data_IF_975785678519
#
_entry.id   IF_975785678519
#
_cell.length_a   1.000
_cell.length_b   1.000
_cell.length_c   1.000
_cell.angle_alpha   90.00
_cell.angle_beta   90.00
_cell.angle_gamma   90.00
#
_symmetry.space_group_name_H-M   'P 1'
#
loop_
_entity.id
_entity.type
_entity.pdbx_description
1 polymer ?
#
# COMPACT_ATOMS: atom_id res chain seq x y z
N UNK A 1 -52.35 -2.20 -15.05
CA UNK A 1 -51.65 -2.41 -13.60
C UNK A 1 -52.76 -2.75 -13.09
N UNK A 2 -52.37 -4.48 -12.73
CA UNK A 2 -52.92 -4.80 -11.62
C UNK A 2 -53.45 -4.61 -10.38
N UNK A 3 -54.40 -4.28 -9.71
CA UNK A 3 -54.60 -3.35 -7.99
C UNK A 3 -53.59 -3.89 -7.52
N UNK A 4 -53.49 -4.58 -7.32
CA UNK A 4 -52.25 -5.70 -6.18
C UNK A 4 -51.13 -5.10 -6.94
N UNK A 5 -50.31 -4.71 -7.94
CA UNK A 5 -49.34 -4.04 -7.82
C UNK A 5 -49.18 -2.46 -7.17
N UNK A 6 -50.67 -1.90 -7.72
CA UNK A 6 -50.45 -0.28 -7.10
C UNK A 6 -50.38 -0.35 -5.04
N UNK A 7 -50.89 -1.73 -4.60
CA UNK A 7 -50.87 -1.47 -3.49
C UNK A 7 -49.45 -2.05 -2.81
N UNK A 8 -48.63 -3.07 -3.39
CA UNK A 8 -47.26 -3.13 -3.35
C UNK A 8 -46.30 -2.06 -3.49
N UNK A 9 -46.42 -1.24 -4.33
CA UNK A 9 -45.89 0.39 -4.71
C UNK A 9 -45.97 1.36 -3.69
N UNK A 10 -47.45 1.16 -3.09
CA UNK A 10 -48.26 2.52 -2.11
C UNK A 10 -47.10 2.21 -1.09
N UNK A 11 -47.05 0.68 -0.60
CA UNK A 11 -47.06 0.15 0.54
C UNK A 11 -44.90 0.15 0.35
N UNK A 12 -44.54 0.15 -0.30
CA UNK A 12 -42.88 0.28 -0.51
C UNK A 12 -42.38 1.83 -0.05
N UNK A 13 -43.36 2.43 -0.58
CA UNK A 13 -43.12 4.55 -0.71
C UNK A 13 -42.97 4.67 1.08
N UNK A 14 -44.36 4.32 1.49
CA UNK A 14 -44.50 4.88 3.23
C UNK A 14 -43.59 4.16 3.75
N UNK A 15 -42.71 2.99 3.41
CA UNK A 15 -42.28 2.65 4.46
C UNK A 15 -40.64 3.46 4.35
N UNK A 16 -40.14 3.89 2.62
CA UNK A 16 -39.17 4.98 2.25
C UNK A 16 -39.01 5.98 3.15
N UNK A 17 -40.63 6.66 3.54
CA UNK A 17 -40.69 8.08 3.97
C UNK A 17 -40.50 7.70 5.14
N UNK A 18 -40.84 6.81 6.33
CA UNK A 18 -40.59 6.39 7.66
C UNK A 18 -39.28 6.13 8.25
N UNK A 19 -38.56 5.31 6.99
CA UNK A 19 -37.14 5.26 7.03
C UNK A 19 -36.04 6.53 7.05
N UNK A 20 -36.83 7.47 5.91
CA UNK A 20 -36.07 8.92 5.41
C UNK A 20 -36.15 9.97 6.92
N UNK A 21 -37.39 9.50 7.83
CA UNK A 21 -38.00 10.17 9.25
C UNK A 21 -36.95 10.05 9.77
N UNK A 22 -36.48 8.62 10.47
CA UNK A 22 -35.86 8.20 11.20
C UNK A 22 -34.45 8.57 11.25
N UNK A 23 -33.98 8.61 10.11
CA UNK A 23 -32.40 8.87 9.69
C UNK A 23 -32.21 10.87 9.90
N UNK A 24 -33.74 11.44 9.97
CA UNK A 24 -33.30 13.38 10.02
C UNK A 24 -33.21 13.15 11.62
N UNK A 25 -34.15 12.29 12.50
CA UNK A 25 -33.87 12.52 14.15
C UNK A 25 -33.00 12.32 14.38
N UNK A 26 -32.13 10.85 14.40
CA UNK A 26 -30.72 10.62 14.29
C UNK A 26 -29.68 11.68 13.90
N UNK A 27 -29.72 12.35 13.06
CA UNK A 27 -28.81 13.07 12.31
C UNK A 27 -29.20 14.67 13.51
N UNK A 28 -30.35 14.98 13.69
CA UNK A 28 -30.66 15.91 14.72
C UNK A 28 -30.01 15.86 15.98
N UNK A 29 -29.81 14.13 16.77
CA UNK A 29 -29.73 14.01 18.06
C UNK A 29 -28.08 14.10 17.98
N UNK A 30 -27.48 13.29 16.89
CA UNK A 30 -25.87 13.86 16.79
C UNK A 30 -25.11 15.31 16.82
N UNK A 31 -26.23 16.34 16.07
CA UNK A 31 -25.65 17.57 16.40
C UNK A 31 -25.83 18.26 17.70
N UNK A 32 -26.84 17.90 18.60
CA UNK A 32 -27.08 18.61 19.85
C UNK A 32 -25.99 17.92 21.24
N UNK A 33 -25.14 16.84 21.03
CA UNK A 33 -24.65 15.92 21.87
C UNK A 33 -23.19 16.83 22.17
N UNK A 34 -22.74 17.72 21.23
CA UNK A 34 -21.07 18.29 21.40
C UNK A 34 -21.30 19.76 21.46
N UNK A 35 -22.08 20.19 22.27
CA UNK A 35 -22.16 21.54 23.01
C UNK A 35 -22.16 21.53 24.77
N UNK A 36 -21.26 21.05 25.08
CA UNK A 36 -21.29 21.15 26.43
C UNK A 36 -20.17 20.84 27.38
N UNK A 37 -18.75 21.01 27.64
CA UNK A 37 -18.21 21.20 28.60
C UNK A 37 -16.74 22.19 28.12
N UNK A 38 -16.22 22.85 29.37
CA UNK A 38 -15.37 23.99 29.28
C UNK A 38 -15.47 25.45 29.22
N UNK A 39 -15.69 25.86 30.02
CA UNK A 39 -15.22 26.29 31.51
C UNK A 39 -14.05 27.88 31.43
N UNK A 40 -14.18 28.65 32.46
CA UNK A 40 -13.91 30.19 32.44
C UNK A 40 -12.57 30.76 33.01
N UNK A 41 -12.56 31.68 32.51
CA UNK A 41 -11.09 31.85 33.10
C UNK A 41 -10.39 32.94 31.71
N UNK A 42 -10.68 33.91 31.59
CA UNK A 42 -10.05 35.44 32.83
C UNK A 42 -8.53 36.19 32.24
N UNK A 43 -8.84 37.60 32.01
CA UNK A 43 -8.40 38.50 31.95
C UNK A 43 -6.87 38.30 31.30
N UNK A 44 -6.72 39.07 30.22
CA UNK A 44 -5.96 40.81 30.41
C UNK A 44 -5.92 41.36 29.06
N UNK A 45 -6.28 42.73 28.71
CA UNK A 45 -5.77 43.44 27.47
C UNK A 45 -4.11 43.91 27.24
N UNK A 46 -3.83 44.08 26.04
CA UNK A 46 -2.69 44.86 25.77
C UNK A 46 -2.69 45.25 24.30
N UNK A 47 -2.66 46.43 23.38
CA UNK A 47 -3.06 47.20 22.31
C UNK A 47 -1.56 46.94 21.34
N UNK A 48 -0.91 46.33 20.37
CA UNK A 48 0.54 46.39 19.97
C UNK A 48 0.42 46.77 18.02
N UNK A 49 -0.07 47.61 18.53
CA UNK A 49 0.77 48.49 16.93
C UNK A 49 0.76 47.68 15.21
N UNK A 50 0.34 48.42 14.59
CA UNK A 50 0.07 48.11 12.99
C UNK A 50 1.52 48.04 12.78
N UNK A 51 2.34 47.00 12.19
CA UNK A 51 3.49 47.41 10.83
C UNK A 51 3.79 46.97 9.63
N UNK A 52 2.81 47.64 8.93
CA UNK A 52 2.96 47.50 7.23
C UNK A 52 4.55 46.96 7.11
N UNK A 53 4.71 46.03 6.16
CA UNK A 53 5.59 45.29 5.37
C UNK A 53 5.42 45.78 4.27
N UNK A 54 5.99 46.27 2.82
CA UNK A 54 6.18 46.58 1.73
C UNK A 54 6.61 44.94 1.37
N UNK A 55 6.47 44.24 0.28
CA UNK A 55 6.46 42.97 -0.34
C UNK A 55 7.43 43.29 -1.73
N UNK A 56 8.64 42.95 -1.62
CA UNK A 56 9.77 43.51 -2.28
C UNK A 56 9.63 42.92 -3.39
N UNK A 57 8.64 42.55 -4.93
CA UNK A 57 8.54 41.28 -5.74
C UNK A 57 10.31 41.43 -5.99
N UNK A 58 11.16 40.50 -6.06
CA UNK A 58 12.21 40.17 -6.90
C UNK A 58 11.82 39.12 -7.76
N UNK A 59 11.84 38.97 -9.32
CA UNK A 59 11.82 38.48 -10.09
C UNK A 59 13.05 37.43 -10.25
N UNK A 60 12.96 36.44 -9.76
CA UNK A 60 13.98 35.48 -10.30
C UNK A 60 13.60 34.58 -11.46
N UNK A 61 14.71 35.41 -12.31
CA UNK A 61 14.98 34.52 -13.52
C UNK A 61 15.42 33.21 -13.78
N UNK A 62 14.97 32.10 -13.82
CA UNK A 62 15.05 30.62 -13.97
C UNK A 62 16.38 30.52 -15.10
N UNK A 63 17.32 30.53 -15.23
CA UNK A 63 18.40 30.60 -15.93
C UNK A 63 18.47 28.64 -16.39
N UNK A 64 17.65 28.25 -17.51
CA UNK A 64 17.64 27.11 -18.03
C UNK A 64 18.63 27.05 -18.87
N UNK A 65 19.93 25.88 -18.57
CA UNK A 65 20.42 24.94 -19.45
C UNK A 65 21.46 24.70 -18.40
N UNK A 66 22.00 24.47 -17.79
CA UNK A 66 23.35 22.90 -17.54
C UNK A 66 23.42 22.22 -18.07
N UNK A 67 24.03 22.64 -19.21
CA UNK A 67 24.54 21.52 -20.66
C UNK A 67 25.37 20.72 -19.47
N UNK A 68 25.58 19.49 -19.16
CA UNK A 68 26.68 18.22 -18.63
C UNK A 68 27.72 18.74 -20.04
N UNK A 69 28.57 18.73 -19.85
CA UNK A 69 29.58 18.57 -20.49
C UNK A 69 30.03 17.27 -20.02
N UNK A 70 30.32 16.12 -20.74
CA UNK A 70 31.24 15.13 -19.83
C UNK A 70 32.76 14.99 -20.68
N UNK A 71 33.53 14.88 -19.89
CA UNK A 71 35.33 14.99 -19.99
C UNK A 71 35.10 14.23 -20.99
N UNK A 72 36.09 14.37 -22.61
CA UNK A 72 36.12 13.29 -23.67
C UNK A 72 37.47 12.19 -22.79
N UNK A 73 38.10 12.85 -21.46
CA UNK A 73 39.14 12.01 -21.36
C UNK A 73 38.99 11.28 -20.60
N UNK A 74 37.88 11.05 -19.97
CA UNK A 74 37.51 9.71 -19.22
C UNK A 74 37.38 8.60 -19.76
N UNK A 75 38.49 7.72 -19.91
CA UNK A 75 38.48 6.44 -20.31
C UNK A 75 37.47 5.58 -18.90
N UNK A 76 36.84 5.49 -19.16
CA UNK A 76 35.38 4.39 -18.41
C UNK A 76 36.19 3.08 -19.40
N UNK A 77 36.23 2.14 -18.67
CA UNK A 77 36.84 1.15 -19.01
C UNK A 77 35.46 0.25 -18.84
N UNK A 78 34.71 -0.13 -20.65
CA UNK A 78 33.33 -0.60 -20.37
C UNK A 78 34.52 -2.35 -20.71
N UNK A 79 34.17 -2.74 -19.77
CA UNK A 79 34.63 -4.14 -19.43
C UNK A 79 33.42 -5.29 -20.24
N UNK A 80 33.00 -5.39 -21.31
CA UNK A 80 32.26 -6.14 -22.67
C UNK A 80 32.62 -7.31 -21.86
N UNK A 81 31.52 -7.63 -21.00
CA UNK A 81 30.77 -8.96 -20.92
C UNK A 81 30.19 -9.59 -22.74
N UNK A 82 31.32 -10.06 -23.19
CA UNK A 82 30.86 -10.44 -24.46
C UNK A 82 31.21 -11.87 -24.01
N UNK A 83 30.37 -12.78 -23.29
CA UNK A 83 30.54 -14.19 -23.53
C UNK A 83 28.72 -14.63 -22.95
N UNK A 84 28.17 -14.77 -23.95
CA UNK A 84 26.78 -16.17 -23.89
C UNK A 84 26.06 -15.54 -25.02
N UNK A 85 26.63 -16.09 -26.75
CA UNK A 85 26.03 -16.35 -27.82
C UNK A 85 25.99 -17.41 -27.83
N UNK A 86 24.52 -18.26 -28.04
CA UNK A 86 24.35 -19.60 -28.14
C UNK A 86 23.94 -19.34 -29.90
N UNK A 87 24.09 -20.60 -30.85
CA UNK A 87 24.05 -19.67 -32.17
C UNK A 87 22.50 -19.95 -32.69
N UNK A 88 22.79 -18.44 -33.32
CA UNK A 88 21.56 -18.12 -34.01
C UNK A 88 21.91 -18.51 -35.52
N UNK A 89 21.03 -19.67 -35.24
CA UNK A 89 20.85 -20.53 -37.16
C UNK A 89 19.65 -19.42 -37.66
N UNK A 90 20.09 -18.91 -38.65
CA UNK A 90 19.35 -19.27 -40.35
C UNK A 90 17.73 -18.78 -40.31
N UNK A 91 17.42 -17.23 -40.68
CA UNK A 91 16.02 -17.18 -41.43
C UNK A 91 15.46 -18.39 -42.16
N UNK A 92 14.22 -18.28 -42.55
CA UNK A 92 13.91 -18.29 -43.61
C UNK A 92 13.14 -20.29 -43.42
N UNK A 93 12.02 -20.10 -42.76
CA UNK A 93 10.52 -20.80 -43.74
C UNK A 93 9.03 -20.83 -42.85
N UNK A 94 8.43 -20.09 -43.98
CA UNK A 94 6.86 -20.37 -43.34
C UNK A 94 6.87 -21.77 -42.80
N UNK A 95 6.33 -21.34 -41.21
CA UNK A 95 5.82 -22.35 -40.27
C UNK A 95 4.60 -21.92 -39.76
N UNK A 96 3.32 -22.24 -40.21
CA UNK A 96 2.00 -22.80 -39.23
C UNK A 96 1.95 -21.97 -38.10
N UNK A 97 1.23 -21.16 -37.80
CA UNK A 97 0.41 -20.71 -36.70
C UNK A 97 -0.45 -21.67 -36.01
N UNK A 98 0.25 -22.22 -35.06
CA UNK A 98 -0.11 -23.10 -34.21
C UNK A 98 -1.61 -22.78 -33.34
N UNK A 99 -2.67 -22.80 -33.74
CA UNK A 99 -3.64 -22.28 -33.18
C UNK A 99 -3.55 -22.80 -31.23
N UNK A 100 -3.90 -21.69 -30.37
CA UNK A 100 -3.90 -21.97 -29.38
C UNK A 100 -5.27 -22.62 -29.06
N UNK A 101 -5.18 -23.98 -28.12
CA UNK A 101 -7.01 -24.41 -28.08
C UNK A 101 -7.62 -23.66 -27.38
N UNK A 102 -8.57 -23.31 -28.13
CA UNK A 102 -9.78 -22.19 -27.37
C UNK A 102 -10.01 -22.08 -25.85
N UNK A 103 -9.39 -21.36 -25.32
CA UNK A 103 -10.02 -21.18 -23.70
C UNK A 103 -11.43 -21.59 -23.71
N UNK A 104 -11.95 -22.26 -22.76
CA UNK A 104 -13.08 -22.37 -22.90
C UNK A 104 -13.93 -21.21 -22.64
N UNK A 105 -15.00 -21.18 -23.56
CA UNK A 105 -15.62 -20.00 -23.39
C UNK A 105 -16.84 -20.54 -22.65
N UNK A 106 -16.69 -19.94 -21.12
CA UNK A 106 -18.05 -20.54 -20.33
C UNK A 106 -19.21 -19.89 -20.95
N UNK A 107 -20.30 -20.38 -21.36
CA UNK A 107 -20.93 -19.74 -21.91
C UNK A 107 -21.56 -18.90 -20.63
N UNK A 108 -22.10 -17.45 -21.44
CA UNK A 108 -22.59 -16.55 -20.68
C UNK A 108 -23.80 -16.64 -21.41
N UNK A 109 -24.95 -16.89 -20.72
CA UNK A 109 -26.04 -16.43 -21.84
C UNK A 109 -26.59 -14.70 -20.94
N UNK A 110 -26.57 -13.90 -22.00
CA UNK A 110 -27.22 -12.65 -21.56
C UNK A 110 -28.51 -12.15 -22.09
N UNK A 111 -29.46 -11.66 -21.78
CA UNK A 111 -30.87 -11.61 -22.46
C UNK A 111 -30.62 -9.80 -22.68
N UNK A 112 -31.15 -9.18 -23.87
CA UNK A 112 -31.00 -7.84 -23.79
C UNK A 112 -31.58 -7.15 -23.19
N UNK A 113 -32.00 -7.42 -21.94
CA UNK A 113 -32.64 -6.55 -20.92
C UNK A 113 -31.38 -6.63 -19.99
N UNK A 114 -30.32 -6.87 -20.15
CA UNK A 114 -29.02 -7.12 -18.92
C UNK A 114 -29.17 -7.82 -17.88
N UNK A 115 -30.12 -8.89 -17.89
CA UNK A 115 -30.23 -9.73 -16.94
C UNK A 115 -29.86 -11.18 -17.43
N UNK A 116 -29.28 -12.02 -16.86
CA UNK A 116 -28.41 -13.00 -17.53
C UNK A 116 -27.92 -14.26 -16.09
N UNK A 117 -27.42 -15.10 -16.43
CA UNK A 117 -26.81 -16.35 -15.83
C UNK A 117 -25.35 -16.46 -16.22
N UNK A 118 -24.83 -16.31 -15.37
CA UNK A 118 -23.24 -16.75 -15.41
C UNK A 118 -22.73 -17.99 -14.21
N UNK A 119 -21.70 -18.68 -14.20
CA UNK A 119 -21.82 -19.83 -13.74
C UNK A 119 -19.97 -19.41 -12.74
N UNK A 120 -19.84 -19.50 -11.60
CA UNK A 120 -18.91 -19.23 -10.86
C UNK A 120 -17.43 -20.11 -10.78
N UNK A 121 -16.27 -19.60 -11.30
CA UNK A 121 -15.52 -20.24 -11.60
C UNK A 121 -14.77 -21.57 -9.94
N UNK A 122 -15.14 -20.73 -9.20
CA UNK A 122 -15.13 -21.41 -7.82
C UNK A 122 -15.79 -22.17 -7.00
N UNK A 123 -16.82 -21.89 -6.92
CA UNK A 123 -18.06 -22.79 -6.79
C UNK A 123 -18.82 -23.42 -7.67
N UNK A 124 -18.41 -23.54 -8.91
CA UNK A 124 -19.27 -24.01 -9.74
C UNK A 124 -21.49 -23.66 -9.43
N UNK A 125 -21.12 -22.84 -9.10
CA UNK A 125 -23.05 -22.29 -9.16
C UNK A 125 -23.16 -21.18 -10.02
N UNK A 126 -24.39 -21.20 -10.36
CA UNK A 126 -24.87 -20.31 -11.39
C UNK A 126 -25.30 -19.09 -10.40
N UNK A 127 -25.26 -17.71 -11.14
CA UNK A 127 -25.67 -17.02 -9.82
C UNK A 127 -26.03 -15.78 -11.50
N UNK A 128 -27.15 -14.95 -10.95
CA UNK A 128 -27.67 -13.71 -11.76
C UNK A 128 -26.93 -12.84 -11.93
N UNK A 129 -26.42 -12.22 -13.24
CA UNK A 129 -25.78 -11.09 -13.82
C UNK A 129 -26.92 -10.08 -13.54
N UNK A 130 -26.52 -9.13 -12.54
CA UNK A 130 -26.97 -8.09 -12.57
C UNK A 130 -26.58 -6.60 -13.25
N UNK A 131 -26.82 -6.10 -13.98
CA UNK A 131 -26.45 -4.67 -14.79
C UNK A 131 -25.31 -4.97 -16.14
N UNK A 132 -25.41 -6.02 -16.62
CA UNK A 132 -24.56 -6.53 -17.88
C UNK A 132 -22.69 -6.69 -17.40
N UNK A 133 -22.53 -6.39 -16.20
CA UNK A 133 -21.25 -6.81 -15.98
C UNK A 133 -20.82 -7.86 -14.82
N UNK A 134 -20.36 -9.60 -15.92
CA UNK A 134 -20.14 -10.75 -15.98
C UNK A 134 -19.27 -10.48 -14.70
N UNK A 135 -18.90 -10.86 -13.78
CA UNK A 135 -17.74 -11.45 -12.88
C UNK A 135 -17.82 -12.78 -12.92
N UNK A 136 -15.84 -13.15 -12.47
CA UNK A 136 -15.58 -14.62 -12.38
C UNK A 136 -16.23 -15.44 -11.08
N UNK A 137 -16.67 -14.81 -10.39
CA UNK A 137 -17.30 -15.05 -9.14
C UNK A 137 -18.28 -14.55 -8.56
N UNK A 138 -19.39 -15.53 -8.54
CA UNK A 138 -20.59 -15.65 -7.73
C UNK A 138 -20.31 -14.40 -5.74
N UNK A 139 -21.53 -13.45 -5.92
CA UNK A 139 -21.69 -12.58 -4.83
C UNK A 139 -21.04 -13.03 -3.18
N UNK A 140 -21.76 -14.38 -3.12
CA UNK A 140 -21.59 -15.50 -2.09
C UNK A 140 -19.17 -15.73 -2.36
N UNK A 141 -18.94 -16.14 -3.13
CA UNK A 141 -17.49 -16.19 -3.29
C UNK A 141 -16.50 -15.08 -3.14
N UNK A 142 -17.13 -13.73 -3.52
CA UNK A 142 -16.47 -12.76 -3.85
C UNK A 142 -16.47 -12.30 -2.33
N UNK A 143 -17.73 -12.43 -1.55
CA UNK A 143 -17.93 -11.82 0.01
C UNK A 143 -16.59 -12.62 0.73
N UNK A 144 -16.70 -14.34 0.86
CA UNK A 144 -15.68 -15.04 1.39
C UNK A 144 -14.32 -14.36 1.15
N UNK A 145 -14.19 -13.83 -0.41
CA UNK A 145 -12.79 -13.78 -0.57
C UNK A 145 -12.56 -11.77 0.10
N UNK A 146 -13.54 -11.45 0.15
CA UNK A 146 -13.27 -9.96 1.02
C UNK A 146 -12.73 -10.30 2.09
N UNK A 147 -14.07 -11.54 2.68
CA UNK A 147 -13.57 -11.13 4.31
C UNK A 147 -12.31 -11.88 4.80
N UNK A 148 -11.94 -13.44 3.92
CA UNK A 148 -10.26 -13.77 3.94
C UNK A 148 -9.30 -12.42 3.58
N UNK A 149 -9.21 -11.32 3.06
CA UNK A 149 -8.52 -10.14 2.87
C UNK A 149 -8.93 -9.42 3.95
N UNK A 150 -9.73 -9.02 4.38
CA UNK A 150 -10.06 -8.84 5.62
C UNK A 150 -9.68 -9.49 6.79
N UNK A 151 -9.51 -10.57 7.61
CA UNK A 151 -8.86 -11.58 8.17
C UNK A 151 -7.33 -11.42 8.25
N UNK A 152 -6.56 -11.47 7.37
CA UNK A 152 -5.31 -11.02 6.56
C UNK A 152 -5.03 -9.78 7.13
N UNK A 153 -5.73 -9.19 6.84
CA UNK A 153 -5.22 -7.21 7.33
C UNK A 153 -4.71 -7.23 8.77
N UNK A 154 -6.38 -7.28 8.99
CA UNK A 154 -6.13 -7.91 10.63
C UNK A 154 -5.48 -8.26 11.55
N UNK A 155 -5.07 -9.89 11.23
CA UNK A 155 -3.67 -10.79 11.11
C UNK A 155 -2.20 -9.69 11.39
N UNK A 156 -1.96 -9.08 9.93
CA UNK A 156 -0.61 -8.36 9.59
C UNK A 156 -1.21 -6.80 10.50
N UNK A 157 -2.38 -6.81 11.00
CA UNK A 157 -2.08 -5.48 11.61
C UNK A 157 -1.64 -5.32 13.06
N UNK A 158 -2.40 -6.53 13.95
CA UNK A 158 -2.06 -7.12 15.15
C UNK A 158 -0.92 -7.13 15.18
N UNK A 159 -0.10 -8.07 14.03
CA UNK A 159 1.61 -8.61 14.31
C UNK A 159 2.64 -7.57 14.31
N UNK A 160 2.81 -7.01 14.77
CA UNK A 160 4.21 -5.85 14.46
C UNK A 160 5.21 -6.65 14.16
N UNK A 161 6.31 -5.80 13.39
CA UNK A 161 7.51 -6.76 12.63
C UNK A 161 7.10 -7.40 11.50
N UNK A 162 5.64 -7.77 10.71
CA UNK A 162 5.71 -8.76 9.87
C UNK A 162 4.95 -7.87 8.71
N UNK A 163 5.58 -8.50 7.32
CA UNK A 163 4.98 -8.05 6.79
C UNK A 163 3.42 -8.06 5.97
N UNK A 164 2.85 -6.43 5.69
CA UNK A 164 1.54 -6.77 5.55
C UNK A 164 0.92 -7.26 4.07
N UNK A 165 2.17 -7.76 3.11
CA UNK A 165 1.63 -8.59 1.88
C UNK A 165 1.31 -9.82 2.36
N UNK A 166 2.70 -10.40 2.59
CA UNK A 166 3.45 -12.15 2.53
C UNK A 166 3.22 -12.74 4.14
N UNK A 167 3.22 -11.84 5.43
CA UNK A 167 3.16 -12.00 6.52
C UNK A 167 4.67 -12.87 7.36
N UNK A 168 5.63 -12.76 6.16
CA UNK A 168 6.66 -12.56 6.54
C UNK A 168 7.72 -12.05 7.72
N UNK A 169 8.12 -12.40 8.56
CA UNK A 169 8.95 -11.49 9.90
C UNK A 169 9.89 -10.23 8.66
N UNK A 170 9.72 -9.43 9.64
CA UNK A 170 10.78 -8.30 9.05
C UNK A 170 11.71 -8.26 9.87
N UNK A 171 13.13 -8.06 9.39
CA UNK A 171 14.37 -8.19 10.18
C UNK A 171 13.82 -6.92 11.20
N UNK A 172 14.98 -6.79 11.86
CA UNK A 172 14.93 -6.09 13.20
C UNK A 172 15.05 -4.24 12.73
N UNK A 173 16.61 -4.61 11.85
CA UNK A 173 17.20 -3.18 10.86
C UNK A 173 16.23 -2.38 10.37
N UNK A 174 14.98 -2.97 9.69
CA UNK A 174 14.25 -2.60 8.74
C UNK A 174 12.85 -2.64 9.35
N UNK A 175 12.57 -2.80 10.57
CA UNK A 175 11.12 -2.85 11.40
C UNK A 175 10.83 -1.18 11.06
N UNK A 176 11.01 -0.11 10.35
CA UNK A 176 10.71 1.30 9.75
C UNK A 176 9.55 0.88 8.37
N UNK A 177 9.90 -0.27 8.14
CA UNK A 177 9.16 -0.56 7.04
C UNK A 177 7.84 -1.82 6.81
N UNK A 178 6.44 -1.09 6.21
CA UNK A 178 5.50 -1.89 6.28
C UNK A 178 5.70 -3.07 5.85
N UNK A 179 6.59 -3.20 5.08
CA UNK A 179 6.58 -4.39 3.47
C UNK A 179 7.97 -5.38 3.85
N UNK A 180 8.23 -6.16 3.71
CA UNK A 180 9.79 -7.56 3.53
C UNK A 180 10.56 -6.80 2.35
N UNK A 181 11.57 -7.31 2.17
CA UNK A 181 12.64 -6.97 1.44
C UNK A 181 12.25 -7.72 0.02
N UNK A 182 11.62 -8.84 -0.06
CA UNK A 182 11.29 -9.03 -1.29
C UNK A 182 10.13 -8.55 -1.83
N UNK A 183 8.98 -8.66 -0.70
CA UNK A 183 8.04 -7.62 -1.29
C UNK A 183 7.60 -6.25 -1.74
N UNK A 184 8.77 -5.65 -1.17
CA UNK A 184 9.12 -3.79 -1.61
C UNK A 184 10.31 -4.26 -2.79
N UNK A 185 10.78 -5.04 -3.14
CA UNK A 185 11.87 -4.88 -4.85
C UNK A 185 10.78 -5.16 -5.60
N UNK A 186 9.56 -6.21 -5.17
CA UNK A 186 8.81 -6.69 -6.86
C UNK A 186 7.48 -5.33 -6.66
N UNK A 187 7.45 -4.83 -5.72
CA UNK A 187 6.59 -3.46 -5.52
C UNK A 187 7.15 -2.37 -6.59
N UNK A 188 8.61 -2.21 -6.52
CA UNK A 188 9.42 -1.67 -7.32
C UNK A 188 9.68 -1.81 -8.73
N UNK A 189 9.81 -3.21 -9.38
CA UNK A 189 9.73 -3.70 -10.17
C UNK A 189 8.27 -3.70 -11.03
N UNK A 190 7.47 -4.11 -10.40
CA UNK A 190 5.74 -4.01 -11.03
C UNK A 190 5.62 -2.20 -11.30
N UNK A 191 6.17 -1.35 -10.85
CA UNK A 191 5.97 -0.05 -11.25
C UNK A 191 6.89 0.58 -11.82
N UNK A 192 7.88 0.05 -12.30
CA UNK A 192 8.71 0.52 -13.59
C UNK A 192 7.84 -0.48 -14.85
N UNK A 193 8.13 -1.82 -14.72
CA UNK A 193 7.36 -2.35 -15.68
C UNK A 193 5.72 -2.13 -16.16
N UNK A 194 4.92 -1.29 -14.78
CA UNK A 194 4.16 -0.84 -15.52
C UNK A 194 4.28 1.14 -16.29
N UNK A 195 5.15 1.24 -15.77
CA UNK A 195 6.01 2.53 -16.51
C UNK A 195 5.77 2.30 -18.08
N UNK A 196 7.30 1.52 -18.09
CA UNK A 196 7.61 1.36 -19.44
C UNK A 196 6.58 0.49 -20.46
N UNK A 197 5.03 0.14 -20.12
CA UNK A 197 4.10 -0.50 -20.68
C UNK A 197 3.24 0.81 -20.69
N UNK A 198 3.34 1.90 -21.06
CA UNK A 198 2.68 3.38 -20.88
C UNK A 198 1.27 2.94 -19.47
N UNK A 199 1.57 2.30 -18.44
CA UNK A 199 0.48 2.44 -17.64
C UNK A 199 1.18 3.07 -16.28
N UNK A 200 0.06 3.73 -15.81
CA UNK A 200 -0.20 4.69 -14.51
C UNK A 200 0.53 3.35 -13.25
N UNK A 201 1.21 3.79 -12.21
CA UNK A 201 2.04 3.39 -11.35
C UNK A 201 1.28 3.08 -9.99
N UNK A 202 -0.03 3.91 -10.30
CA UNK A 202 -0.78 4.04 -8.71
C UNK A 202 -2.41 3.64 -9.50
N UNK A 203 -3.12 3.73 -10.80
CA UNK A 203 -4.63 2.41 -10.82
C UNK A 203 -3.97 1.45 -11.87
N UNK A 204 -2.96 1.55 -12.62
CA UNK A 204 -2.14 0.22 -13.71
C UNK A 204 -3.58 0.63 -14.87
N UNK A 205 -4.41 1.63 -15.21
CA UNK A 205 -5.00 1.67 -15.98
C UNK A 205 -3.63 2.77 -16.88
N UNK A 206 -4.20 3.09 -18.28
CA UNK A 206 -3.34 3.73 -19.37
C UNK A 206 -3.07 5.43 -18.69
N UNK A 207 -1.89 5.72 -19.09
CA UNK A 207 -0.81 6.81 -18.99
C UNK A 207 -1.17 7.45 -19.75
N UNK A 208 -1.88 8.88 -19.97
CA UNK A 208 -2.21 9.85 -20.68
C UNK A 208 -1.26 10.82 -20.26
N UNK A 209 -0.49 10.82 -19.32
CA UNK A 209 0.53 11.56 -18.70
C UNK A 209 2.01 11.01 -19.79
N UNK A 210 2.50 11.94 -20.75
CA UNK A 210 3.93 11.75 -21.27
C UNK A 210 4.87 12.20 -20.31
N UNK A 211 4.53 13.10 -19.30
CA UNK A 211 5.59 13.93 -18.42
C UNK A 211 5.91 12.97 -17.03
N UNK A 212 4.62 12.24 -16.89
CA UNK A 212 5.07 11.63 -15.27
C UNK A 212 4.65 10.59 -15.42
N UNK A 213 4.77 9.70 -14.07
CA UNK A 213 4.21 8.63 -14.35
C UNK A 213 3.49 8.25 -13.44
N UNK A 214 2.52 8.94 -13.71
CA UNK A 214 1.03 8.97 -13.20
C UNK A 214 -0.13 9.93 -14.15
N UNK A 215 -0.98 9.03 -14.20
CA UNK A 215 -1.95 9.28 -14.95
C UNK A 215 -2.81 10.51 -14.62
N UNK A 216 -3.35 11.54 -15.43
CA UNK A 216 -4.09 12.81 -15.21
C UNK A 216 -5.34 12.79 -14.11
N UNK A 217 -6.10 11.56 -14.39
CA UNK A 217 -7.10 10.99 -13.55
C UNK A 217 -6.95 10.90 -11.81
N UNK A 218 -5.62 10.30 -11.87
CA UNK A 218 -4.78 10.07 -10.33
C UNK A 218 -4.35 11.23 -10.29
N UNK A 219 -3.73 12.34 -10.86
CA UNK A 219 -2.80 13.69 -10.62
C UNK A 219 -4.70 14.49 -9.74
N UNK A 220 -5.24 14.54 -10.44
CA UNK A 220 -7.09 15.38 -10.45
C UNK A 220 -7.23 14.83 -9.25
N UNK A 221 -7.55 13.65 -9.07
CA UNK A 221 -7.77 13.33 -7.62
C UNK A 221 -7.02 13.10 -6.29
N UNK A 222 -6.04 13.38 -6.60
CA UNK A 222 -4.87 13.60 -5.66
C UNK A 222 -5.27 15.39 -5.27
N UNK A 223 -5.21 16.15 -6.26
CA UNK A 223 -5.33 17.38 -6.13
C UNK A 223 -6.81 17.84 -5.27
N UNK A 224 -8.11 17.14 -5.89
CA UNK A 224 -9.38 17.63 -5.04
C UNK A 224 -9.30 16.76 -3.45
N UNK A 225 -8.10 15.76 -3.67
CA UNK A 225 -8.08 15.68 -1.81
C UNK A 225 -7.73 16.06 -1.44
N UNK A 226 -6.63 16.98 -1.20
CA UNK A 226 -5.56 17.88 -0.93
C UNK A 226 -6.44 19.25 -0.49
N UNK A 227 -7.14 19.62 -1.63
CA UNK A 227 -8.24 20.63 -1.44
C UNK A 227 -9.31 20.59 -0.71
N UNK A 228 -9.46 19.29 -0.38
CA UNK A 228 -10.70 18.67 0.20
C UNK A 228 -10.31 18.68 2.37
N UNK A 229 -8.79 18.18 2.25
CA UNK A 229 -8.22 18.90 3.77
C UNK A 229 -8.19 20.25 3.49
N UNK A 230 -7.21 20.89 3.08
CA UNK A 230 -7.29 22.09 3.10
C UNK A 230 -8.87 23.00 3.65
N UNK A 231 -9.94 22.72 2.97
CA UNK A 231 -10.93 23.20 3.41
C UNK A 231 -11.64 22.33 5.02
N UNK A 232 -11.14 21.69 5.16
CA UNK A 232 -11.41 20.71 6.88
C UNK A 232 -10.66 20.90 7.54
N UNK A 233 -9.35 21.67 7.38
CA UNK A 233 -8.05 22.42 7.83
C UNK A 233 -7.86 21.05 8.49
N UNK A 234 -7.28 20.16 7.71
CA UNK A 234 -6.36 18.93 8.23
C UNK A 234 -4.89 19.00 7.20
N UNK A 235 -4.03 18.30 7.72
CA UNK A 235 -2.70 18.43 7.10
C UNK A 235 -2.87 17.18 5.80
N UNK A 236 -2.11 17.85 4.96
CA UNK A 236 -1.75 17.75 3.56
C UNK A 236 -1.10 16.12 3.70
N UNK A 237 -0.94 15.54 4.74
CA UNK A 237 0.59 14.67 4.63
C UNK A 237 -0.03 13.57 5.66
N UNK A 238 -0.49 13.93 6.91
CA UNK A 238 -1.03 12.54 7.80
C UNK A 238 -2.46 12.84 7.68
N UNK A 239 -3.43 13.73 7.28
CA UNK A 239 -4.84 14.07 7.47
C UNK A 239 -5.49 14.22 9.04
N UNK A 240 -4.04 14.98 9.62
CA UNK A 240 -4.54 15.27 11.32
C UNK A 240 -5.54 16.52 10.95
N UNK A 241 -6.17 16.95 11.81
CA UNK A 241 -6.74 17.99 12.28
C UNK A 241 -5.45 18.80 12.42
N UNK A 242 -5.67 20.22 11.81
CA UNK A 242 -4.45 21.17 12.27
C UNK A 242 -4.77 22.05 13.26
N UNK A 243 -3.90 22.43 14.45
CA UNK A 243 -3.92 23.11 15.89
C UNK A 243 -4.15 24.49 15.63
N UNK A 244 -4.77 25.42 16.05
CA UNK A 244 -5.09 26.66 16.26
C UNK A 244 -3.28 27.56 15.43
N UNK A 245 -2.22 27.46 16.03
CA UNK A 245 -1.34 27.65 15.57
C UNK A 245 -0.73 27.01 13.74
N UNK A 246 -1.28 26.24 14.01
CA UNK A 246 -0.85 25.40 11.90
C UNK A 246 -2.12 26.05 11.41
N UNK A 247 -2.99 26.99 11.61
CA UNK A 247 -4.12 27.41 10.81
C UNK A 247 -3.71 28.65 9.47
N UNK A 248 -3.80 28.15 8.54
CA UNK A 248 -3.18 28.90 7.33
C UNK A 248 -1.86 28.17 6.91
N UNK A 249 -1.50 27.14 7.59
CA UNK A 249 -0.39 26.16 6.94
C UNK A 249 -1.27 25.10 6.11
N UNK A 250 -0.65 24.10 5.09
CA UNK A 250 -1.02 23.15 4.83
C UNK A 250 -0.56 21.84 5.04
N UNK A 251 -0.05 21.88 6.27
CA UNK A 251 0.91 20.40 6.80
C UNK A 251 1.06 20.89 8.62
N UNK A 252 0.78 19.67 9.01
CA UNK A 252 0.98 20.17 10.94
C UNK A 252 2.32 20.55 11.12
N UNK A 253 2.76 21.23 12.11
CA UNK A 253 4.55 20.76 13.10
C UNK A 253 4.52 19.75 13.54
N UNK A 254 4.35 18.47 13.68
CA UNK A 254 4.85 17.08 13.49
C UNK A 254 5.57 16.53 12.20
N UNK A 255 4.40 16.96 11.14
CA UNK A 255 4.93 16.58 9.76
C UNK A 255 5.90 17.56 9.01
N UNK A 256 5.64 18.89 9.53
CA UNK A 256 7.24 19.37 9.27
C UNK A 256 8.17 19.02 9.66
N UNK A 257 8.19 19.00 11.51
CA UNK A 257 9.42 19.21 11.91
C UNK A 257 10.29 17.02 11.49
N UNK A 258 9.24 16.34 11.49
CA UNK A 258 10.20 14.98 10.81
C UNK A 258 10.95 15.22 9.34
N UNK A 259 10.19 16.05 8.82
CA UNK A 259 11.21 16.38 7.40
C UNK A 259 12.33 17.45 7.83
N UNK A 260 12.03 18.04 8.46
CA UNK A 260 13.41 18.87 9.39
C UNK A 260 14.76 17.69 9.47
N UNK A 261 14.37 16.92 10.27
CA UNK A 261 15.70 15.69 10.99
C UNK A 261 15.58 14.63 10.17
N UNK A 262 15.13 14.73 8.89
CA UNK A 262 15.32 13.82 8.03
C UNK A 262 16.88 14.31 6.66
N UNK A 263 16.83 15.80 6.77
CA UNK A 263 17.67 16.28 5.94
C UNK A 263 19.17 16.50 6.38
N UNK A 264 18.98 16.76 8.47
CA UNK A 264 20.44 17.00 9.13
C UNK A 264 20.94 15.26 9.15
N UNK A 265 20.43 13.98 9.35
CA UNK A 265 20.43 12.83 9.52
C UNK A 265 21.63 12.51 7.78
N UNK A 266 21.24 13.11 6.90
CA UNK A 266 21.95 12.79 5.82
C UNK A 266 23.15 13.27 5.59
N UNK A 267 23.64 14.19 6.17
CA UNK A 267 24.79 14.82 5.61
C UNK A 267 26.59 14.68 6.87
N UNK A 268 25.86 13.53 7.65
CA UNK A 268 26.62 13.12 8.47
C UNK A 268 27.70 11.95 8.22
N UNK A 269 27.70 11.52 7.29
CA UNK A 269 27.99 9.63 6.67
C UNK A 269 28.50 10.32 5.22
N UNK A 270 29.41 10.88 4.74
CA UNK A 270 30.58 10.96 3.84
C UNK A 270 32.14 11.61 4.30
N UNK A 271 32.87 11.04 5.66
CA UNK A 271 34.04 11.18 5.54
C UNK A 271 34.78 9.92 6.07
N UNK A 272 35.58 8.99 4.92
CA UNK A 272 36.42 8.17 4.81
C UNK A 272 36.60 7.25 3.97
N UNK A 273 37.67 7.68 2.48
CA UNK A 273 38.78 7.28 3.39
C UNK A 273 40.43 8.14 2.22
N UNK A 274 41.26 8.94 2.91
CA UNK A 274 42.15 9.23 1.95
C UNK A 274 43.78 9.42 2.85
N UNK A 275 44.47 8.11 3.27
CA UNK A 275 45.57 8.00 3.79
C UNK A 275 46.39 6.29 3.56
N UNK A 276 47.14 6.30 2.84
CA UNK A 276 48.26 5.32 2.54
C UNK A 276 48.65 5.19 4.16
N UNK A 277 48.97 3.85 5.09
CA UNK A 277 50.50 3.64 4.99
C UNK A 277 50.83 1.58 5.67
N UNK A 278 51.23 1.50 5.74
CA UNK A 278 51.55 -0.12 6.08
C UNK A 278 52.38 -0.11 7.20
N UNK A 279 51.93 -0.88 8.20
CA UNK A 279 53.10 -1.97 9.20
C UNK A 279 52.80 -1.15 10.62
N UNK A 280 52.18 -1.88 11.50
CA UNK A 280 52.82 -2.62 12.72
C UNK A 280 51.73 -3.33 13.44
N UNK A 281 51.80 -4.54 13.89
CA UNK A 281 51.76 -5.39 15.11
C UNK A 281 50.95 -4.78 16.16
N UNK A 282 49.56 -4.56 17.17
CA UNK A 282 49.64 -4.61 18.75
C UNK A 282 48.10 -5.47 18.47
N UNK A 283 48.41 -6.76 19.01
CA UNK A 283 47.53 -7.50 20.26
C UNK A 283 45.82 -6.59 20.30
N UNK A 284 44.79 -7.19 20.12
CA UNK A 284 43.63 -8.48 21.01
C UNK A 284 43.20 -7.26 22.27
N UNK A 285 42.15 -6.23 22.53
CA UNK A 285 41.52 -7.15 23.61
C UNK A 285 40.57 -5.69 24.61
N UNK A 286 39.32 -6.01 24.14
CA UNK A 286 38.25 -5.07 24.53
C UNK A 286 36.72 -5.34 24.61
N UNK A 287 36.35 -6.82 25.28
CA UNK A 287 34.86 -6.84 25.71
C UNK A 287 34.72 -5.79 26.44
N UNK A 288 33.31 -5.22 26.66
CA UNK A 288 32.57 -4.68 27.14
C UNK A 288 30.91 -4.57 27.07
N UNK A 289 30.57 -5.72 27.32
CA UNK A 289 29.09 -6.36 28.09
C UNK A 289 28.95 -4.69 28.77
N UNK A 290 27.76 -4.22 28.28
CA UNK A 290 26.68 -3.63 29.11
C UNK A 290 25.24 -3.58 28.72
N UNK A 291 24.65 -4.34 29.98
CA UNK A 291 23.38 -4.63 30.04
C UNK A 291 22.15 -3.53 30.54
N UNK A 292 21.52 -2.98 30.23
CA UNK A 292 19.97 -2.72 30.61
C UNK A 292 18.97 -2.81 30.76
N UNK A 293 18.65 -3.64 32.25
CA UNK A 293 17.55 -4.24 32.89
C UNK A 293 16.34 -3.01 32.63
N UNK A 294 15.23 -3.79 32.29
CA UNK A 294 14.06 -3.05 32.05
C UNK A 294 13.51 -3.60 33.82
N UNK A 295 12.82 -2.90 34.54
CA UNK A 295 12.25 -3.39 36.13
C UNK A 295 10.84 -2.65 35.51
N UNK A 296 9.94 -3.73 35.81
CA UNK A 296 8.83 -3.75 35.40
C UNK A 296 7.96 -4.91 36.42
N UNK A 297 7.75 -4.04 37.90
CA UNK A 297 6.72 -4.52 38.52
C UNK A 297 5.08 -4.71 39.04
N UNK A 298 4.36 -5.62 39.20
CA UNK A 298 3.37 -5.45 39.44
C UNK A 298 2.21 -5.13 38.81
N UNK A 299 1.12 -5.81 38.70
CA UNK A 299 0.00 -6.66 39.51
C UNK A 299 -0.56 -7.72 38.29
N UNK A 300 -0.91 -8.97 39.28
CA UNK A 300 -2.10 -9.51 38.99
C UNK A 300 -3.33 -9.50 38.55
N UNK A 301 -3.46 -10.31 37.79
CA UNK A 301 -4.98 -11.85 38.47
C UNK A 301 -4.82 -12.61 37.55
N UNK A 302 -4.77 -13.65 38.02
CA UNK A 302 -4.90 -15.02 37.91
C UNK A 302 -6.34 -15.88 37.72
N UNK A 303 -6.73 -16.29 36.18
CA UNK A 303 -8.09 -17.16 36.17
C UNK A 303 -7.55 -18.41 35.66
N UNK A 304 -7.26 -19.70 36.29
CA UNK A 304 -7.39 -21.06 36.12
C UNK A 304 -8.30 -21.58 35.39
N UNK A 305 -7.90 -22.24 33.93
CA UNK A 305 -8.81 -23.25 33.63
C UNK A 305 -8.14 -24.06 32.35
N UNK A 306 -8.05 -25.41 33.04
CA UNK A 306 -8.37 -26.82 32.36
C UNK A 306 -7.64 -27.18 31.33
N UNK A 307 -6.47 -28.17 31.13
CA UNK A 307 -5.82 -28.80 30.17
C UNK A 307 -6.91 -29.37 29.22
N UNK A 308 -6.64 -29.14 28.11
CA UNK A 308 -6.78 -30.08 27.00
C UNK A 308 -5.95 -30.82 26.36
N UNK A 309 -5.78 -32.37 26.01
CA UNK A 309 -4.35 -32.79 25.30
C UNK A 309 -4.80 -32.83 24.03
N UNK A 310 -4.03 -32.05 22.76
CA UNK A 310 -4.15 -31.79 21.79
C UNK A 310 -3.46 -32.95 21.02
N UNK A 311 -4.31 -33.65 20.03
CA UNK A 311 -3.00 -35.05 19.31
C UNK A 311 -2.55 -34.01 18.55
N UNK A 312 -0.87 -34.59 18.33
CA UNK A 312 -0.08 -34.52 17.41
C UNK A 312 -0.35 -35.38 16.16
N UNK A 313 -0.73 -35.10 15.02
CA UNK A 313 -1.03 -35.50 13.97
C UNK A 313 0.37 -36.42 13.46
N UNK A 314 0.66 -37.13 13.96
CA UNK A 314 1.42 -38.82 13.32
C UNK A 314 1.20 -38.36 11.46
N UNK A 315 2.28 -38.51 11.03
CA UNK A 315 2.52 -38.39 9.51
C UNK A 315 2.35 -39.55 8.88
N UNK A 316 1.32 -40.27 8.12
CA UNK A 316 0.91 -41.03 7.59
C UNK A 316 2.10 -42.00 6.48
N UNK A 317 2.51 -43.18 6.74
CA UNK A 317 3.95 -43.56 5.98
C UNK A 317 4.19 -42.90 4.68
N UNK A 318 3.25 -42.69 3.91
CA UNK A 318 2.79 -42.57 2.44
C UNK A 318 3.52 -40.97 2.30
N UNK A 319 3.62 -40.18 3.45
CA UNK A 319 3.43 -38.90 3.27
C UNK A 319 5.28 -38.47 3.65
N UNK A 320 6.14 -39.96 4.96
CA UNK A 320 7.16 -40.15 4.48
C UNK A 320 8.14 -40.47 3.42
N UNK A 321 7.30 -41.31 2.86
CA UNK A 321 8.13 -41.63 1.57
C UNK A 321 7.98 -41.10 0.39
N UNK A 322 6.82 -39.85 0.43
CA UNK A 322 6.86 -38.96 -0.89
C UNK A 322 8.17 -37.74 -0.29
N UNK A 323 8.30 -37.85 0.79
CA UNK A 323 9.16 -36.63 0.92
C UNK A 323 10.60 -37.49 0.71
N UNK A 324 10.57 -38.51 1.09
CA UNK A 324 11.95 -39.45 0.63
C UNK A 324 12.38 -39.36 -0.80
N UNK A 325 11.16 -39.45 -1.47
CA UNK A 325 11.50 -39.16 -3.26
C UNK A 325 11.92 -37.62 -3.67
N UNK A 326 11.02 -37.02 -2.77
CA UNK A 326 11.46 -35.71 -3.38
C UNK A 326 12.92 -35.26 -3.15
N UNK A 327 12.91 -35.39 -2.40
CA UNK A 327 14.89 -35.42 -1.75
C UNK A 327 16.06 -36.51 -2.50
N UNK A 328 15.64 -37.44 -3.22
CA UNK A 328 16.36 -38.16 -3.70
C UNK A 328 16.60 -37.60 -5.51
N UNK A 329 15.18 -37.14 -6.22
CA UNK A 329 15.12 -36.99 -6.69
C UNK A 329 15.70 -35.47 -7.21
N UNK A 330 15.91 -34.62 -6.21
CA UNK A 330 16.80 -33.43 -5.91
C UNK A 330 18.60 -33.20 -6.25
N UNK A 331 18.85 -34.75 -6.19
CA UNK A 331 20.80 -35.08 -5.62
C UNK A 331 20.89 -35.57 -6.81
N UNK A 332 19.82 -35.93 -7.56
CA UNK A 332 20.28 -36.54 -8.94
C UNK A 332 20.77 -35.45 -10.49
N UNK A 333 20.49 -34.16 -10.05
CA UNK A 333 20.61 -33.49 -11.45
C UNK A 333 22.14 -32.56 -11.03
N UNK A 334 23.12 -33.27 -10.53
CA UNK A 334 24.14 -31.93 -10.41
C UNK A 334 25.31 -33.44 -11.29
N UNK A 335 25.85 -32.72 -12.44
CA UNK A 335 26.52 -33.19 -13.50
C UNK A 335 28.23 -33.45 -12.86
#
# INVERSE_FOLDING_TARGET
MDEEQTAAISSVLEQHEENVKVKAEDKKAAENGSKGRDEEGSHKSGPTAVASRANATSKATINSHKVFSVDPSLKVGIGIVNDIVGPRAGDKSQAQHTQQPPQHQQATTVNESGVGVAQCTRCKKDYAIYNGKVFKLCPHCRELQRLRSRRWQEKTKATSGSCRRCGTAIPQDQSKYVLCPPCRLNLRNTKAQRLEKGKCVHCSGENDSQTFKVCFRCRAKDRERRRQLELNNQCNRCSSKLSNEDMGRKVCLNCRNRNRNKKSSSAEKTTIMTSSQPGFDITNTNTSSLTHANTTSGTADNKTTSLHPQDHDIPTKQQVELVQQLEANMFAQQP
#
